data_IF_582942543067
#
_entry.id   IF_582942543067
#
_cell.length_a   1.000
_cell.length_b   1.000
_cell.length_c   1.000
_cell.angle_alpha   90.00
_cell.angle_beta   90.00
_cell.angle_gamma   90.00
#
_symmetry.space_group_name_H-M   'P 1'
#
loop_
_entity.id
_entity.type
_entity.pdbx_description
1 polymer ?
#
# COMPACT_ATOMS: atom_id res chain seq x y z
N UNK A 1 -4.33 12.53 59.14
CA UNK A 1 -5.33 11.49 58.14
C UNK A 1 -6.29 11.87 56.85
N UNK A 2 -5.51 11.22 56.19
CA UNK A 2 -6.11 11.90 54.57
C UNK A 2 -7.85 11.02 54.48
N UNK A 3 -8.21 11.97 54.47
CA UNK A 3 -9.75 12.07 53.44
C UNK A 3 -9.65 12.38 52.65
N UNK A 4 -9.32 11.21 51.13
CA UNK A 4 -9.58 11.40 49.85
C UNK A 4 -10.96 11.43 50.01
N UNK A 5 -11.69 12.65 48.60
CA UNK A 5 -13.12 12.79 48.50
C UNK A 5 -12.77 12.62 46.97
N UNK A 6 -13.23 11.45 46.69
CA UNK A 6 -13.28 10.79 45.80
C UNK A 6 -15.19 11.49 45.34
N UNK A 7 -14.83 12.02 43.95
CA UNK A 7 -16.16 12.92 43.53
C UNK A 7 -16.44 11.73 42.53
N UNK A 8 -17.70 11.20 42.61
CA UNK A 8 -18.45 10.07 41.99
C UNK A 8 -19.13 11.00 41.09
N UNK A 9 -18.78 11.28 39.84
CA UNK A 9 -19.11 11.90 38.93
C UNK A 9 -20.16 10.73 37.96
N UNK A 10 -20.66 10.81 37.63
CA UNK A 10 -21.89 9.81 36.98
C UNK A 10 -21.12 9.44 35.41
N UNK A 11 -20.55 9.07 34.87
CA UNK A 11 -19.96 8.63 33.70
C UNK A 11 -21.29 8.23 32.95
N UNK A 12 -21.95 9.41 32.58
CA UNK A 12 -22.73 8.42 30.85
C UNK A 12 -22.56 7.78 30.32
N UNK A 13 -22.50 6.21 30.55
CA UNK A 13 -22.39 5.31 29.22
C UNK A 13 -23.03 5.57 28.38
N UNK A 14 -22.36 6.49 27.36
CA UNK A 14 -22.76 6.49 26.26
C UNK A 14 -22.23 5.82 25.27
N UNK A 15 -23.06 4.23 25.20
CA UNK A 15 -22.86 3.48 23.67
C UNK A 15 -22.42 3.85 22.88
N UNK A 16 -21.01 4.60 22.39
CA UNK A 16 -20.72 4.80 21.34
C UNK A 16 -20.03 3.36 20.38
N UNK A 17 -21.09 2.82 20.30
CA UNK A 17 -21.14 1.37 19.01
C UNK A 17 -20.83 2.36 17.20
N UNK A 18 -19.87 3.32 17.81
CA UNK A 18 -19.89 3.87 16.59
C UNK A 18 -17.97 3.03 15.93
N UNK A 19 -18.43 1.61 15.32
CA UNK A 19 -17.42 0.84 14.65
C UNK A 19 -17.14 2.05 13.51
N UNK A 20 -16.34 2.69 13.27
CA UNK A 20 -16.39 3.40 11.87
C UNK A 20 -16.55 2.66 10.38
N UNK A 21 -17.23 3.28 9.94
CA UNK A 21 -18.18 2.89 8.62
C UNK A 21 -16.69 2.26 7.89
N UNK A 22 -16.41 1.46 7.49
CA UNK A 22 -15.11 1.03 7.08
C UNK A 22 -15.95 1.49 5.59
N UNK A 23 -15.61 2.47 4.82
CA UNK A 23 -15.60 3.09 3.19
C UNK A 23 -15.09 2.20 2.42
N UNK A 24 -15.90 0.78 1.76
CA UNK A 24 -15.13 -0.05 1.69
C UNK A 24 -15.08 0.85 0.14
N UNK A 25 -13.34 1.53 0.19
CA UNK A 25 -13.01 1.49 -1.35
C UNK A 25 -13.05 0.57 -2.00
N UNK A 26 -13.56 0.73 -3.38
CA UNK A 26 -14.32 0.43 -4.69
C UNK A 26 -12.99 -1.33 -4.58
N UNK A 27 -13.75 -2.41 -4.43
CA UNK A 27 -12.58 -3.54 -4.20
C UNK A 27 -12.40 -3.58 -5.74
N UNK A 28 -11.26 -2.79 -6.68
CA UNK A 28 -10.52 -3.23 -7.32
C UNK A 28 -9.65 -4.44 -7.82
N UNK A 29 -11.21 -5.40 -8.01
CA UNK A 29 -10.89 -7.08 -8.11
C UNK A 29 -9.97 -6.53 -9.55
N UNK A 30 -9.88 -5.74 -9.94
CA UNK A 30 -8.72 -5.86 -11.45
C UNK A 30 -7.67 -6.70 -11.38
N UNK A 31 -7.54 -7.86 -11.29
CA UNK A 31 -6.89 -8.88 -11.56
C UNK A 31 -5.64 -8.06 -12.65
N UNK A 32 -4.79 -7.64 -12.16
CA UNK A 32 -3.86 -6.74 -12.38
C UNK A 32 -2.66 -7.88 -13.17
N UNK A 33 -2.47 -8.39 -14.43
CA UNK A 33 -1.89 -9.23 -14.65
C UNK A 33 0.06 -8.39 -15.18
N UNK A 34 0.45 -8.49 -14.20
CA UNK A 34 2.28 -8.29 -14.34
C UNK A 34 2.40 -8.34 -16.13
N UNK A 35 1.83 -8.93 -16.66
CA UNK A 35 2.81 -8.93 -18.08
C UNK A 35 1.92 -7.71 -18.59
N UNK A 36 1.15 -6.60 -18.30
CA UNK A 36 0.53 -5.53 -19.18
C UNK A 36 1.47 -4.66 -18.21
N UNK A 37 2.62 -4.39 -17.31
CA UNK A 37 2.35 -3.39 -16.64
C UNK A 37 3.89 -2.79 -17.53
N UNK A 38 3.20 -1.91 -18.19
CA UNK A 38 4.29 -0.85 -19.03
C UNK A 38 4.62 0.83 -18.18
N UNK A 39 3.66 1.06 -17.78
CA UNK A 39 3.82 2.47 -17.38
C UNK A 39 4.46 2.40 -15.77
N UNK A 40 4.12 3.96 -15.11
CA UNK A 40 5.16 4.32 -14.10
C UNK A 40 3.60 4.21 -13.50
N UNK A 41 2.37 4.49 -14.10
CA UNK A 41 0.68 4.58 -13.65
C UNK A 41 0.71 3.32 -13.46
N UNK A 42 0.71 2.23 -13.84
CA UNK A 42 0.49 0.61 -13.84
C UNK A 42 1.80 0.49 -12.68
N UNK A 43 2.40 1.11 -12.58
CA UNK A 43 3.60 0.77 -11.06
C UNK A 43 2.52 0.64 -9.99
N UNK A 44 2.13 2.08 -10.13
CA UNK A 44 1.26 2.85 -8.81
C UNK A 44 0.05 2.19 -8.60
N UNK A 45 -0.52 1.97 -9.65
CA UNK A 45 -2.05 0.66 -9.74
C UNK A 45 -1.71 -0.80 -9.09
N UNK A 46 -0.92 -1.26 -9.22
CA UNK A 46 -0.06 -2.30 -8.61
C UNK A 46 0.01 -2.35 -7.02
N UNK A 47 1.18 -1.00 -6.65
CA UNK A 47 0.87 -0.98 -5.66
C UNK A 47 -0.70 -0.60 -4.49
N UNK A 48 -1.79 -0.39 -5.32
CA UNK A 48 -2.89 -0.02 -4.74
C UNK A 48 -3.29 -1.58 -4.40
N UNK A 49 -3.23 -2.54 -5.33
CA UNK A 49 -3.36 -4.53 -4.97
C UNK A 49 -3.14 -4.67 -3.56
N UNK A 50 -3.83 -5.22 -2.38
CA UNK A 50 -3.44 -5.68 -1.07
C UNK A 50 -3.13 -6.78 -1.41
N UNK A 51 -3.07 -7.86 -2.17
CA UNK A 51 -2.76 -8.95 -2.54
C UNK A 51 -2.11 -9.28 -3.87
N UNK A 52 -1.27 -9.95 -4.31
CA UNK A 52 -0.96 -10.88 -5.52
C UNK A 52 -1.05 -12.19 -5.85
N UNK A 53 -1.38 -12.54 -7.34
CA UNK A 53 -1.77 -13.82 -7.31
C UNK A 53 -0.11 -14.67 -7.41
N UNK A 54 -0.34 -16.17 -6.49
CA UNK A 54 0.89 -16.56 -6.80
C UNK A 54 2.01 -16.38 -5.37
N UNK A 55 1.51 -15.07 -4.93
CA UNK A 55 2.62 -14.58 -4.12
C UNK A 55 2.13 -14.38 -2.40
N UNK A 56 2.68 -14.82 -1.11
CA UNK A 56 2.47 -14.47 -0.25
C UNK A 56 2.23 -13.35 0.17
N UNK A 57 1.68 -12.90 1.17
CA UNK A 57 1.62 -11.89 1.65
C UNK A 57 2.80 -11.05 2.29
N UNK A 58 3.51 -11.50 2.67
CA UNK A 58 5.14 -11.26 2.94
C UNK A 58 6.09 -10.69 2.12
N UNK A 59 5.75 -11.70 1.17
CA UNK A 59 6.53 -11.47 -0.01
C UNK A 59 6.30 -10.11 -1.19
N UNK A 60 4.76 -10.51 -1.46
CA UNK A 60 4.09 -9.18 -1.93
C UNK A 60 3.98 -7.79 -0.90
N UNK A 61 4.31 -7.53 -0.08
CA UNK A 61 4.80 -6.57 0.85
C UNK A 61 6.13 -5.91 0.60
N UNK A 62 6.83 -7.23 0.52
CA UNK A 62 8.25 -6.84 -0.04
C UNK A 62 8.57 -6.38 -1.30
N UNK A 63 8.02 -6.85 -2.34
CA UNK A 63 7.84 -6.41 -3.62
C UNK A 63 6.99 -4.91 -3.34
N UNK A 64 5.95 -4.67 -2.96
CA UNK A 64 5.84 -3.21 -2.87
C UNK A 64 6.64 -2.38 -1.98
N UNK A 65 7.38 -2.34 -1.69
CA UNK A 65 8.09 -1.67 -0.92
C UNK A 65 9.56 -1.34 -2.02
N UNK A 66 10.06 -2.33 -2.54
CA UNK A 66 10.90 -2.59 -3.06
C UNK A 66 10.75 -1.85 -4.38
N UNK A 67 9.23 -1.56 -5.11
CA UNK A 67 8.57 -1.05 -6.13
C UNK A 67 8.64 0.60 -6.01
N UNK A 68 7.78 0.89 -4.87
CA UNK A 68 7.95 2.36 -4.21
C UNK A 68 9.32 2.67 -3.58
N UNK A 69 10.43 2.10 -3.78
CA UNK A 69 11.82 3.01 -3.31
C UNK A 69 12.22 2.75 -4.93
N UNK A 70 11.54 2.49 -5.79
CA UNK A 70 12.10 2.73 -7.07
C UNK A 70 11.87 3.39 -7.81
N UNK A 71 9.98 3.97 -7.36
CA UNK A 71 9.43 5.04 -8.11
C UNK A 71 9.83 6.42 -7.38
N UNK A 72 10.27 6.03 -6.23
CA UNK A 72 10.54 7.36 -5.40
C UNK A 72 12.84 7.63 -6.05
N UNK A 73 13.26 6.77 -6.35
CA UNK A 73 14.23 7.53 -7.26
C UNK A 73 14.04 7.88 -8.79
N UNK A 74 12.99 7.35 -9.67
CA UNK A 74 12.55 7.42 -10.66
C UNK A 74 11.94 8.97 -10.51
N UNK A 75 11.23 9.22 -9.25
CA UNK A 75 10.55 10.72 -9.72
C UNK A 75 11.42 11.84 -8.87
N UNK A 76 13.05 11.32 -8.20
CA UNK A 76 13.84 12.34 -7.99
C UNK A 76 15.00 12.34 -9.28
N UNK A 77 14.35 11.41 -10.38
CA UNK A 77 15.81 11.68 -11.62
C UNK A 77 14.86 12.57 -12.27
N UNK A 78 16.13 13.68 -12.68
CA UNK A 78 16.18 14.93 -13.51
C UNK A 78 16.14 14.75 -15.05
N UNK A 79 16.89 13.35 -15.12
CA UNK A 79 16.95 13.05 -16.80
C UNK A 79 16.47 12.04 -17.25
N UNK A 80 15.44 11.87 -18.31
CA UNK A 80 14.69 11.20 -18.96
C UNK A 80 14.50 10.20 -19.30
N UNK A 81 15.93 9.92 -20.24
CA UNK A 81 16.53 8.61 -20.89
C UNK A 81 16.68 7.79 -19.23
N UNK A 82 17.40 8.08 -18.41
CA UNK A 82 17.63 7.82 -17.09
C UNK A 82 16.63 6.86 -16.54
N UNK A 83 15.76 8.30 -16.75
CA UNK A 83 14.09 7.13 -16.01
C UNK A 83 13.35 6.39 -17.04
N UNK A 84 13.50 6.38 -18.06
CA UNK A 84 12.71 5.39 -19.10
C UNK A 84 13.77 4.10 -18.70
N UNK A 85 15.43 3.80 -18.49
CA UNK A 85 15.93 2.85 -18.25
C UNK A 85 15.30 2.14 -17.07
N UNK A 86 15.40 2.91 -16.01
CA UNK A 86 15.30 2.69 -14.52
C UNK A 86 14.03 1.90 -14.13
N UNK A 87 12.89 2.49 -15.44
CA UNK A 87 11.11 2.04 -15.39
C UNK A 87 11.38 0.57 -16.22
N UNK A 88 11.83 0.69 -17.03
CA UNK A 88 12.18 -0.77 -18.13
C UNK A 88 12.99 -1.69 -16.80
N UNK A 89 14.08 -1.47 -16.32
CA UNK A 89 14.28 -2.22 -15.31
C UNK A 89 13.66 -2.83 -13.77
N UNK A 90 12.83 -1.88 -13.61
CA UNK A 90 11.72 -2.16 -12.60
C UNK A 90 10.60 -2.65 -12.79
N UNK A 91 10.00 -3.08 -14.16
CA UNK A 91 9.10 -3.55 -14.55
C UNK A 91 9.98 -5.53 -15.01
N UNK A 92 10.69 -5.17 -15.63
CA UNK A 92 11.70 -6.74 -15.64
C UNK A 92 11.90 -7.40 -14.40
N UNK A 93 12.10 -6.46 -13.09
CA UNK A 93 12.16 -7.57 -12.10
C UNK A 93 11.44 -7.96 -11.68
N UNK A 94 10.18 -7.11 -11.75
CA UNK A 94 9.14 -7.31 -11.14
C UNK A 94 8.47 -8.76 -11.86
N UNK A 95 8.89 -8.72 -13.31
CA UNK A 95 8.43 -9.95 -14.16
C UNK A 95 9.19 -11.05 -13.82
N UNK A 96 10.19 -10.90 -13.35
CA UNK A 96 11.31 -11.96 -13.26
C UNK A 96 10.74 -12.57 -11.73
N UNK A 97 10.58 -11.65 -10.47
CA UNK A 97 9.95 -12.34 -9.59
C UNK A 97 8.49 -13.13 -9.23
N UNK A 98 7.26 -12.75 -10.81
CA UNK A 98 6.66 -13.77 -10.58
C UNK A 98 6.43 -14.68 -11.42
N UNK A 99 7.45 -14.82 -12.22
CA UNK A 99 7.82 -16.49 -12.84
C UNK A 99 8.60 -16.81 -12.49
#
# INVERSE_FOLDING_TARGET
>A
MNIFIFILVPISRESFSSAPEIKKSPKITKKMSIKKIKTEEDLNLLLTLDSYLGMDKLQWNIMKNTIKKKLIKLSKCKKEEKKKFLLEKTIQLIHDSVM
#
